data_IF_625390421275
#
_entry.id   IF_625390421275
#
_cell.length_a   1.000
_cell.length_b   1.000
_cell.length_c   1.000
_cell.angle_alpha   90.00
_cell.angle_beta   90.00
_cell.angle_gamma   90.00
#
_symmetry.space_group_name_H-M   'P 1'
#
loop_
_entity.id
_entity.type
_entity.pdbx_description
1 polymer ?
#
# COMPACT_ATOMS: atom_id res chain seq x y z
N UNK A 1 -38.09 -31.11 5.57
CA UNK A 1 -36.75 -31.74 5.18
C UNK A 1 -36.23 -30.50 4.37
N UNK A 2 -35.40 -29.88 4.99
CA UNK A 2 -34.21 -29.13 4.65
C UNK A 2 -33.05 -29.21 4.17
N UNK A 3 -32.67 -29.30 2.72
CA UNK A 3 -31.48 -29.94 2.20
C UNK A 3 -30.62 -28.37 1.71
N UNK A 4 -29.75 -27.63 2.20
CA UNK A 4 -28.75 -26.94 1.72
C UNK A 4 -27.04 -27.25 2.54
N UNK A 5 -27.01 -28.04 1.96
CA UNK A 5 -25.34 -28.38 2.31
C UNK A 5 -24.63 -27.19 1.12
N UNK A 6 -24.03 -26.27 2.00
CA UNK A 6 -23.19 -25.30 1.45
C UNK A 6 -22.91 -24.76 0.45
N UNK A 7 -23.10 -23.45 0.38
CA UNK A 7 -22.39 -22.66 -1.10
C UNK A 7 -23.04 -22.04 -2.04
N UNK A 8 -24.71 -21.61 -2.34
CA UNK A 8 -25.02 -21.18 -3.05
C UNK A 8 -25.66 -19.57 -2.37
N UNK A 9 -25.31 -18.66 -2.16
CA UNK A 9 -25.65 -17.69 -1.55
C UNK A 9 -25.73 -16.78 -3.06
N UNK A 10 -26.79 -15.71 -2.91
CA UNK A 10 -26.82 -14.78 -4.07
C UNK A 10 -25.51 -14.03 -4.47
N UNK A 11 -24.06 -14.80 -4.41
CA UNK A 11 -23.27 -14.31 -5.01
C UNK A 11 -23.05 -14.25 -6.51
N UNK A 12 -23.68 -12.92 -6.88
CA UNK A 12 -24.00 -13.04 -8.23
C UNK A 12 -24.34 -11.38 -8.58
N UNK A 13 -25.27 -11.19 -7.61
CA UNK A 13 -25.94 -10.18 -8.06
C UNK A 13 -25.61 -9.05 -6.94
N UNK A 14 -24.83 -8.21 -8.59
CA UNK A 14 -23.70 -6.99 -7.83
C UNK A 14 -24.97 -5.98 -8.02
N UNK A 15 -25.04 -5.32 -6.89
CA UNK A 15 -26.02 -4.31 -6.28
C UNK A 15 -25.86 -3.14 -7.31
N UNK A 16 -26.80 -3.08 -7.34
CA UNK A 16 -26.57 -0.81 -8.53
C UNK A 16 -26.05 0.03 -7.84
N UNK A 17 -25.74 0.68 -8.51
CA UNK A 17 -24.47 1.63 -7.70
C UNK A 17 -25.64 3.05 -6.91
N UNK A 18 -26.77 3.01 -7.32
CA UNK A 18 -28.06 3.70 -6.16
C UNK A 18 -27.64 2.86 -4.58
N UNK A 19 -28.19 1.17 -4.87
CA UNK A 19 -28.87 0.74 -3.69
C UNK A 19 -26.84 0.51 -2.75
N UNK A 20 -25.82 0.79 -3.45
CA UNK A 20 -24.66 0.44 -2.64
C UNK A 20 -24.57 2.53 -2.42
N UNK A 21 -24.83 3.32 -2.75
CA UNK A 21 -24.99 4.78 -2.08
C UNK A 21 -25.81 4.84 -0.81
N UNK A 22 -26.32 4.14 -1.30
CA UNK A 22 -28.23 4.21 -0.06
C UNK A 22 -27.30 3.25 1.37
N UNK A 23 -26.94 1.80 0.86
CA UNK A 23 -26.35 1.09 1.68
C UNK A 23 -25.07 2.15 2.90
N UNK A 24 -24.33 2.84 1.99
CA UNK A 24 -23.10 3.51 2.67
C UNK A 24 -23.28 4.75 3.36
N UNK A 25 -24.99 5.75 2.86
CA UNK A 25 -25.32 6.70 2.84
C UNK A 25 -25.58 6.25 4.73
N UNK A 26 -26.23 5.26 5.04
CA UNK A 26 -26.86 4.40 6.24
C UNK A 26 -25.90 4.15 7.18
N UNK A 27 -24.64 4.01 7.00
CA UNK A 27 -23.68 3.82 7.66
C UNK A 27 -22.66 4.69 7.88
N UNK A 28 -22.55 5.44 7.39
CA UNK A 28 -21.72 6.43 7.42
C UNK A 28 -21.89 7.44 8.67
N UNK A 29 -21.12 7.69 9.78
CA UNK A 29 -21.10 8.23 10.66
C UNK A 29 -21.47 7.64 11.81
N UNK A 30 -21.86 5.85 11.41
CA UNK A 30 -22.33 4.80 13.21
C UNK A 30 -20.87 4.33 13.30
N UNK A 31 -21.00 5.22 15.06
CA UNK A 31 -20.04 5.17 16.28
C UNK A 31 -20.18 2.79 16.13
N UNK A 32 -19.28 2.49 16.01
CA UNK A 32 -18.69 1.30 17.19
C UNK A 32 -19.24 1.41 18.19
N UNK A 33 -20.18 0.66 19.01
CA UNK A 33 -20.09 0.57 20.43
C UNK A 33 -19.00 0.65 21.18
N UNK A 34 -18.61 1.55 22.12
CA UNK A 34 -17.41 0.58 23.16
C UNK A 34 -17.45 -0.88 23.41
N UNK A 35 -18.33 -1.17 23.67
CA UNK A 35 -18.76 -2.90 23.91
C UNK A 35 -17.37 -3.66 22.82
N UNK A 36 -18.81 -3.12 21.37
CA UNK A 36 -18.15 -3.66 20.37
C UNK A 36 -16.51 -3.60 19.78
N UNK A 37 -16.34 -2.69 20.32
CA UNK A 37 -14.64 -2.06 19.63
C UNK A 37 -13.71 -3.08 20.52
N UNK A 38 -14.26 -2.99 22.22
CA UNK A 38 -13.67 -3.71 23.09
C UNK A 38 -13.35 -5.26 22.80
N UNK A 39 -14.69 -5.77 22.44
CA UNK A 39 -14.66 -7.19 21.65
C UNK A 39 -13.35 -7.34 20.29
N UNK A 40 -13.55 -6.36 19.83
CA UNK A 40 -12.56 -6.71 18.60
C UNK A 40 -10.72 -5.99 19.07
N UNK A 41 -10.75 -5.76 19.38
CA UNK A 41 -9.35 -4.66 19.96
C UNK A 41 -8.62 -6.12 20.82
N UNK A 42 -9.10 -7.14 21.42
CA UNK A 42 -8.30 -7.92 21.88
C UNK A 42 -8.27 -9.65 21.55
N UNK A 43 -8.82 -9.40 20.49
CA UNK A 43 -8.94 -10.77 19.32
C UNK A 43 -7.64 -11.20 18.67
N UNK A 44 -6.97 -11.90 19.73
CA UNK A 44 -5.66 -12.76 19.42
C UNK A 44 -5.92 -13.97 18.73
N UNK A 45 -5.24 -14.70 17.51
CA UNK A 45 -5.10 -16.11 16.84
C UNK A 45 -4.76 -16.83 17.97
N UNK A 46 -5.87 -17.76 17.62
CA UNK A 46 -4.94 -18.95 19.07
C UNK A 46 -4.00 -19.55 18.68
N UNK A 47 -2.61 -20.11 19.27
CA UNK A 47 -1.37 -20.74 18.91
C UNK A 47 -2.01 -21.31 17.72
N UNK A 48 -2.69 -22.42 17.24
CA UNK A 48 -2.73 -23.21 16.19
C UNK A 48 -3.08 -22.39 15.19
N UNK A 49 -3.97 -21.39 15.05
CA UNK A 49 -4.38 -20.49 14.00
C UNK A 49 -2.89 -19.97 13.60
N UNK A 50 -2.15 -19.42 14.79
CA UNK A 50 -0.93 -18.85 14.66
C UNK A 50 0.50 -19.50 13.68
N UNK A 51 0.51 -20.87 14.14
CA UNK A 51 1.41 -21.75 13.96
C UNK A 51 1.20 -21.98 11.99
N UNK A 52 0.01 -22.37 12.04
CA UNK A 52 -0.96 -21.95 10.18
C UNK A 52 -0.62 -21.45 9.39
N UNK A 53 -0.44 -20.08 9.71
CA UNK A 53 0.04 -19.05 9.73
C UNK A 53 1.51 -18.83 9.36
N UNK A 54 2.73 -19.13 10.18
CA UNK A 54 3.88 -19.06 10.33
C UNK A 54 4.16 -20.06 9.30
N UNK A 55 3.77 -21.01 8.91
CA UNK A 55 4.28 -22.15 7.66
C UNK A 55 3.81 -21.75 6.74
N UNK A 56 3.13 -20.89 6.08
CA UNK A 56 2.46 -20.25 4.85
C UNK A 56 3.38 -19.71 4.07
N UNK A 57 4.17 -20.24 3.31
CA UNK A 57 5.06 -19.21 2.09
C UNK A 57 4.24 -18.83 0.82
N UNK A 58 4.68 -18.14 0.37
CA UNK A 58 4.24 -17.82 -0.88
C UNK A 58 4.55 -18.65 -2.22
N UNK A 59 4.23 -18.52 -2.89
CA UNK A 59 4.26 -19.33 -3.83
C UNK A 59 5.39 -18.38 -4.72
N UNK A 60 6.52 -19.03 -5.83
CA UNK A 60 7.31 -17.91 -6.64
C UNK A 60 6.56 -17.05 -7.55
N UNK A 61 5.25 -17.62 -7.95
CA UNK A 61 4.48 -17.24 -9.19
C UNK A 61 3.68 -15.47 -8.27
N UNK A 62 3.32 -16.11 -6.83
CA UNK A 62 2.83 -15.06 -6.08
C UNK A 62 3.81 -14.22 -5.66
N UNK A 63 5.64 -14.80 -5.12
CA UNK A 63 6.22 -13.44 -5.11
C UNK A 63 6.48 -12.46 -5.77
N UNK A 64 6.71 -13.20 -7.61
CA UNK A 64 7.00 -12.40 -9.06
C UNK A 64 5.75 -11.28 -9.22
N UNK A 65 4.46 -11.95 -8.74
CA UNK A 65 3.13 -10.96 -9.23
C UNK A 65 3.37 -9.79 -8.43
N UNK A 66 4.01 -10.11 -6.86
CA UNK A 66 4.26 -8.77 -5.85
C UNK A 66 5.09 -7.80 -6.23
N UNK A 67 6.41 -8.16 -6.71
CA UNK A 67 7.49 -7.95 -7.44
C UNK A 67 7.28 -6.61 -8.30
N UNK A 68 6.60 -7.27 -9.20
CA UNK A 68 6.19 -6.31 -10.48
C UNK A 68 5.08 -5.60 -9.74
N UNK A 69 4.08 -5.55 -8.93
CA UNK A 69 3.43 -4.65 -8.51
C UNK A 69 4.10 -3.61 -8.13
N UNK A 70 5.02 -4.04 -6.98
CA UNK A 70 5.96 -3.25 -6.49
C UNK A 70 6.96 -2.34 -7.77
N UNK A 71 7.29 -2.59 -8.49
CA UNK A 71 8.02 -2.32 -9.69
C UNK A 71 6.99 -0.96 -10.22
N UNK A 72 5.52 -1.39 -10.67
CA UNK A 72 4.79 -0.41 -11.55
C UNK A 72 4.63 0.79 -10.26
N UNK A 73 5.08 0.65 -8.99
CA UNK A 73 5.27 1.97 -8.53
C UNK A 73 5.74 3.12 -9.38
N UNK A 74 5.03 4.90 -9.06
CA UNK A 74 5.61 5.66 -10.03
C UNK A 74 6.48 5.98 -9.88
N UNK A 75 7.30 6.33 -11.33
CA UNK A 75 8.58 6.46 -11.36
C UNK A 75 8.78 7.66 -10.78
N UNK A 76 10.40 7.93 -9.75
CA UNK A 76 10.94 9.05 -9.22
C UNK A 76 11.64 9.80 -9.70
N UNK A 77 11.44 11.41 -10.36
CA UNK A 77 12.98 11.93 -10.55
C UNK A 77 13.76 12.49 -9.96
N UNK A 78 15.17 12.09 -9.99
CA UNK A 78 16.53 12.73 -9.27
C UNK A 78 16.80 13.39 -9.94
N UNK A 79 17.62 14.57 -9.67
CA UNK A 79 18.39 15.64 -10.04
C UNK A 79 19.58 15.28 -9.51
N UNK A 80 21.31 14.90 -10.29
CA UNK A 80 22.24 14.87 -9.61
C UNK A 80 23.04 16.34 -9.01
N UNK A 81 24.30 15.63 -8.31
CA UNK A 81 24.88 17.27 -8.26
C UNK A 81 25.34 18.00 -9.59
N UNK A 82 25.83 17.39 -10.57
CA UNK A 82 25.99 17.98 -11.82
C UNK A 82 24.56 18.94 -12.88
N UNK A 83 23.02 18.42 -12.02
CA UNK A 83 22.21 18.92 -12.68
C UNK A 83 21.50 18.24 -13.90
N UNK A 84 21.38 17.20 -13.97
CA UNK A 84 21.42 15.71 -14.69
C UNK A 84 19.83 15.14 -14.41
N UNK A 85 19.06 14.89 -15.09
CA UNK A 85 17.58 14.30 -14.88
C UNK A 85 17.58 12.94 -14.85
N UNK A 86 17.08 12.06 -13.73
CA UNK A 86 17.55 10.62 -13.65
C UNK A 86 16.09 10.17 -13.53
N UNK A 87 15.71 9.44 -14.45
CA UNK A 87 14.23 8.67 -14.61
C UNK A 87 14.42 7.41 -13.41
N UNK A 88 13.73 7.27 -12.10
CA UNK A 88 13.98 6.14 -11.16
C UNK A 88 12.92 5.52 -10.97
N UNK A 89 13.05 4.20 -11.62
CA UNK A 89 11.52 3.09 -11.23
C UNK A 89 12.26 2.31 -10.14
N UNK A 90 13.25 2.11 -9.60
CA UNK A 90 14.10 1.33 -8.36
C UNK A 90 14.75 2.14 -7.28
N UNK A 91 14.45 2.96 -6.55
CA UNK A 91 15.17 4.34 -5.36
C UNK A 91 16.39 3.18 -4.95
N UNK A 92 16.06 2.17 -4.43
CA UNK A 92 17.02 1.32 -3.67
C UNK A 92 18.08 0.12 -5.10
N UNK A 93 17.70 0.08 -6.20
CA UNK A 93 18.52 -0.21 -7.42
C UNK A 93 19.28 1.08 -7.46
N UNK A 94 18.50 2.07 -7.98
CA UNK A 94 19.41 3.42 -7.99
C UNK A 94 20.41 3.65 -7.48
N UNK A 95 20.33 3.49 -5.69
CA UNK A 95 21.14 4.38 -4.96
C UNK A 95 22.56 2.80 -4.77
N UNK A 96 22.02 2.17 -5.29
CA UNK A 96 23.33 0.88 -4.69
C UNK A 96 24.45 1.12 -5.72
N UNK A 97 23.66 1.78 -7.62
CA UNK A 97 24.16 1.57 -8.81
C UNK A 97 25.65 2.75 -8.62
N UNK A 98 24.75 4.21 -7.67
CA UNK A 98 25.49 5.82 -7.36
C UNK A 98 25.89 5.38 -6.12
N UNK A 99 26.24 4.48 -5.08
CA UNK A 99 26.93 4.78 -3.75
C UNK A 99 26.39 5.52 -2.73
N UNK A 100 25.45 5.38 -2.91
CA UNK A 100 24.01 6.02 -2.13
C UNK A 100 23.12 4.93 -1.27
N UNK A 101 22.75 5.60 0.21
CA UNK A 101 22.17 4.41 0.97
C UNK A 101 20.84 4.71 0.43
N UNK A 102 20.17 3.71 0.46
CA UNK A 102 18.63 3.56 -0.21
C UNK A 102 17.92 4.27 1.15
N UNK A 103 18.04 3.88 2.37
CA UNK A 103 16.84 4.78 3.56
C UNK A 103 17.29 6.52 3.26
N UNK A 104 18.26 6.97 3.03
CA UNK A 104 18.48 8.54 3.00
C UNK A 104 17.52 8.34 1.65
N UNK A 105 17.68 7.69 0.25
CA UNK A 105 17.24 8.58 -0.72
C UNK A 105 15.99 8.12 -0.94
N UNK A 106 15.70 7.33 0.25
CA UNK A 106 13.85 7.38 0.40
C UNK A 106 13.21 8.30 0.91
N UNK A 107 14.06 9.05 1.61
CA UNK A 107 13.45 10.33 2.74
C UNK A 107 13.85 11.27 2.14
N UNK A 108 14.34 11.44 0.90
CA UNK A 108 14.18 12.62 0.03
C UNK A 108 13.56 12.58 -0.87
N UNK A 109 13.29 10.99 -1.37
CA UNK A 109 11.81 10.81 -2.05
C UNK A 109 10.73 11.52 -1.56
N UNK A 110 10.49 11.02 -0.21
CA UNK A 110 9.44 11.01 0.69
C UNK A 110 9.20 12.72 1.44
N UNK A 111 10.24 13.08 0.61
CA UNK A 111 10.02 14.78 1.43
C UNK A 111 10.54 15.34 2.75
N UNK A 112 11.03 14.10 3.24
CA UNK A 112 11.69 14.40 4.67
C UNK A 112 13.05 14.56 5.23
N UNK A 113 13.66 15.29 3.47
CA UNK A 113 15.28 15.84 3.23
C UNK A 113 15.01 16.26 1.79
N UNK A 114 15.77 17.17 1.83
CA UNK A 114 15.69 17.78 0.80
C UNK A 114 16.41 17.74 -0.47
N UNK A 115 18.15 16.80 0.23
CA UNK A 115 18.94 16.56 -0.34
C UNK A 115 19.91 15.51 0.02
N UNK A 116 20.58 14.28 -0.88
CA UNK A 116 21.36 13.39 -0.26
C UNK A 116 22.85 13.77 -1.01
N UNK A 117 23.83 13.66 -0.47
CA UNK A 117 25.00 13.57 -1.59
C UNK A 117 24.60 14.63 -3.18
N UNK A 118 24.10 15.72 -3.38
CA UNK A 118 23.70 16.46 -3.91
C UNK A 118 23.02 15.92 -5.09
N UNK A 119 22.05 14.73 -4.48
CA UNK A 119 21.10 14.37 -5.00
C UNK A 119 19.82 14.85 -4.86
N UNK A 120 19.22 15.64 -5.61
CA UNK A 120 17.57 16.39 -5.12
C UNK A 120 16.68 15.63 -5.96
N UNK A 121 15.53 15.92 -5.26
CA UNK A 121 14.08 15.36 -6.13
C UNK A 121 13.88 16.56 -7.05
N UNK A 122 13.07 16.50 -8.44
CA UNK A 122 13.28 16.81 -8.90
C UNK A 122 11.38 17.44 -8.94
N UNK A 123 10.74 18.64 -9.01
CA UNK A 123 10.08 19.86 -8.94
C UNK A 123 8.91 18.61 -9.30
N UNK A 124 9.15 18.33 -10.60
CA UNK A 124 7.76 17.61 -11.29
C UNK A 124 7.70 16.16 -10.90
N UNK A 125 8.48 15.87 -9.55
CA UNK A 125 8.16 14.30 -9.71
C UNK A 125 7.00 13.70 -9.41
N UNK A 126 6.01 13.10 -9.43
CA UNK A 126 4.88 12.46 -9.36
C UNK A 126 4.62 12.50 -8.08
N UNK A 127 5.70 11.78 -7.36
CA UNK A 127 5.68 11.89 -5.80
C UNK A 127 5.46 12.98 -5.02
N UNK A 128 5.78 14.00 -5.35
CA UNK A 128 5.38 15.33 -4.66
C UNK A 128 4.22 15.49 -4.15
N UNK A 129 3.25 15.66 -5.51
CA UNK A 129 1.73 15.87 -6.01
C UNK A 129 1.10 15.49 -4.74
N UNK A 130 1.31 14.67 -4.06
CA UNK A 130 0.36 13.91 -2.32
C UNK A 130 0.51 14.89 -1.26
N UNK A 131 1.85 15.78 -1.19
CA UNK A 131 1.79 16.80 0.11
C UNK A 131 1.10 18.01 -0.14
N UNK A 132 0.90 18.24 -1.18
CA UNK A 132 0.98 20.04 -1.63
C UNK A 132 -0.62 19.82 -2.16
N UNK A 133 -1.21 19.48 -1.74
CA UNK A 133 -3.14 19.70 -0.94
C UNK A 133 -3.08 20.16 -0.08
N UNK A 134 -2.60 20.75 0.74
CA UNK A 134 -3.27 21.41 2.21
C UNK A 134 -2.26 23.05 2.71
N UNK A 135 -2.71 23.61 1.13
CA UNK A 135 -2.74 25.26 1.46
C UNK A 135 -3.25 26.02 1.14
#
# INVERSE_FOLDING_TARGET
MNKTIGGAGPSGCARSKETRAKIRAARIGRKVTEETRAKMRGRKHTEETRAKLRGRKFTEETRAKMRESHTRTIPVWFISPQQDIHEVRSVTQFARDNDLLPQCLNRVSSGHRSHHKGWTLHPSSPHLKCKQQEQ
#
